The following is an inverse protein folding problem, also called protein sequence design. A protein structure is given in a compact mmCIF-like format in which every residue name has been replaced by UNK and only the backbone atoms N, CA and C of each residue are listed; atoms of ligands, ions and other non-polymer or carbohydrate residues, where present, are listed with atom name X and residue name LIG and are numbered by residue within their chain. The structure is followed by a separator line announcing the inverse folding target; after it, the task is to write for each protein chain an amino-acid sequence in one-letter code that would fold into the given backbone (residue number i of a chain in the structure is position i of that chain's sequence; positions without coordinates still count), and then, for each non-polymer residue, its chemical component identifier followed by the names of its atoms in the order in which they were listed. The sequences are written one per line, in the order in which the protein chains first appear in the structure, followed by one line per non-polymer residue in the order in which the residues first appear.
data_IF_043102150185
#
_entry.id   IF_043102150185
#
_cell.length_a   1.000
_cell.length_b   1.000
_cell.length_c   1.000
_cell.angle_alpha   90.00
_cell.angle_beta   90.00
_cell.angle_gamma   90.00
#
_symmetry.space_group_name_H-M   'P 1'
#
loop_
_entity.id
_entity.type
_entity.pdbx_description
1 polymer ?
#
# COMPACT_ATOMS: atom_id res chain seq x y z
N UNK A 1 15.16 -6.06 -0.55
CA UNK A 1 15.91 -5.77 1.39
C UNK A 1 14.79 -5.06 1.89
N UNK A 2 14.99 -6.05 3.48
CA UNK A 2 13.73 -5.69 4.67
C UNK A 2 14.68 -5.93 5.75
N UNK A 3 14.40 -4.38 5.88
CA UNK A 3 15.49 -4.00 7.56
C UNK A 3 14.56 -4.18 8.86
N UNK A 4 14.86 -4.24 9.68
CA UNK A 4 14.51 -4.58 11.11
C UNK A 4 13.86 -6.05 11.31
N UNK A 5 14.38 -6.76 12.17
CA UNK A 5 14.15 -7.51 13.32
C UNK A 5 12.49 -7.81 13.15
N UNK A 6 11.48 -6.76 13.66
CA UNK A 6 10.00 -6.66 13.55
C UNK A 6 8.94 -7.17 12.22
N UNK A 7 10.10 -6.30 11.25
CA UNK A 7 9.50 -6.40 9.75
C UNK A 7 10.03 -8.01 9.46
N UNK A 8 11.53 -8.18 9.57
CA UNK A 8 11.87 -9.87 9.02
C UNK A 8 11.08 -10.85 9.70
N UNK A 9 10.41 -10.47 10.79
CA UNK A 9 10.09 -11.71 11.52
C UNK A 9 8.64 -11.80 10.76
N UNK A 10 8.06 -10.86 10.08
CA UNK A 10 6.61 -10.96 9.62
C UNK A 10 6.88 -11.97 7.75
N UNK A 11 8.28 -12.03 7.92
CA UNK A 11 8.12 -12.66 6.51
C UNK A 11 8.41 -14.15 6.87
N UNK A 12 8.52 -14.80 8.14
CA UNK A 12 8.37 -16.34 8.52
C UNK A 12 7.28 -16.85 7.56
N UNK A 13 6.24 -16.62 7.81
CA UNK A 13 4.49 -17.14 7.06
C UNK A 13 4.46 -16.71 6.33
N UNK A 14 5.28 -15.93 5.24
CA UNK A 14 4.48 -15.02 4.02
C UNK A 14 4.85 -15.81 3.10
N UNK A 15 4.99 -15.52 1.59
CA UNK A 15 5.07 -16.52 0.32
C UNK A 15 6.55 -15.74 -0.19
N UNK A 16 7.23 -14.73 0.99
CA UNK A 16 8.49 -13.96 0.14
C UNK A 16 9.38 -15.31 0.79
N UNK A 17 10.37 -15.40 -0.37
CA UNK A 17 11.99 -16.39 -0.21
C UNK A 17 12.81 -15.61 0.25
N UNK A 18 13.22 -15.41 1.93
CA UNK A 18 14.02 -15.14 2.34
C UNK A 18 15.58 -15.96 1.81
N UNK A 19 16.52 -15.59 0.94
CA UNK A 19 17.60 -15.90 0.70
C UNK A 19 18.98 -15.76 2.12
N UNK A 20 19.18 -14.64 2.70
CA UNK A 20 20.05 -14.15 3.89
C UNK A 20 19.51 -13.43 4.14
N UNK A 21 19.44 -13.57 5.91
CA UNK A 21 19.59 -12.36 6.97
C UNK A 21 20.94 -11.90 7.29
N UNK A 22 21.20 -10.59 7.24
CA UNK A 22 22.44 -10.44 8.01
C UNK A 22 22.10 -9.66 9.42
N UNK A 23 22.27 -9.77 10.63
CA UNK A 23 22.32 -9.46 11.67
C UNK A 23 23.66 -9.19 12.61
N UNK A 24 22.59 -8.17 13.55
CA UNK A 24 24.33 -8.09 14.47
C UNK A 24 23.61 -8.59 15.85
N UNK A 25 22.37 -8.95 15.80
CA UNK A 25 21.35 -9.15 16.90
C UNK A 25 20.30 -10.24 16.26
N UNK A 26 20.39 -11.28 16.23
CA UNK A 26 19.15 -12.58 15.94
C UNK A 26 18.42 -13.02 16.81
N UNK A 27 18.22 -12.09 18.28
CA UNK A 27 17.35 -12.11 19.36
C UNK A 27 16.11 -12.29 18.60
N UNK A 28 15.40 -13.59 18.38
CA UNK A 28 14.07 -13.73 18.24
C UNK A 28 13.62 -13.49 16.68
N UNK A 29 14.65 -13.95 16.32
CA UNK A 29 14.74 -14.22 14.62
C UNK A 29 14.78 -15.79 14.41
N UNK A 30 13.42 -16.53 14.48
CA UNK A 30 13.11 -17.59 14.54
C UNK A 30 13.27 -18.45 12.69
N UNK A 31 14.60 -18.41 11.92
CA UNK A 31 14.91 -18.56 11.21
C UNK A 31 16.06 -20.08 11.46
N UNK A 32 15.88 -20.77 10.47
CA UNK A 32 17.12 -21.83 10.18
C UNK A 32 18.70 -20.83 10.01
N UNK A 33 19.41 -21.61 10.85
CA UNK A 33 20.98 -20.22 11.72
C UNK A 33 21.71 -20.56 10.45
N UNK A 34 21.42 -21.54 9.16
CA UNK A 34 22.15 -21.27 8.17
C UNK A 34 21.93 -20.39 7.13
N UNK A 35 20.96 -19.40 7.22
CA UNK A 35 20.26 -18.28 6.53
C UNK A 35 20.65 -16.86 7.33
N UNK A 36 21.19 -16.92 8.61
CA UNK A 36 21.25 -15.91 9.75
C UNK A 36 23.24 -15.81 9.12
N UNK A 37 23.65 -14.89 9.07
CA UNK A 37 24.98 -14.57 8.72
C UNK A 37 25.40 -13.03 10.34
N UNK A 38 25.86 -13.68 11.25
CA UNK A 38 26.62 -12.48 11.81
C UNK A 38 26.97 -11.54 11.44
N UNK A 39 26.97 -10.18 11.52
CA UNK A 39 27.45 -9.23 11.46
C UNK A 39 28.06 -7.99 12.49
N UNK A 40 28.85 -7.00 12.04
CA UNK A 40 29.24 -6.18 13.17
C UNK A 40 28.29 -4.62 12.94
N UNK A 41 27.80 -3.86 13.76
CA UNK A 41 27.25 -2.40 13.34
C UNK A 41 28.03 -1.82 12.10
N UNK A 42 29.62 -2.03 12.50
CA UNK A 42 29.95 -1.23 11.19
C UNK A 42 29.37 -1.69 9.81
N UNK A 43 29.34 -2.91 9.77
CA UNK A 43 29.11 -3.53 8.12
C UNK A 43 27.18 -3.32 7.84
N UNK A 44 26.71 -3.69 9.05
CA UNK A 44 25.19 -3.37 8.86
C UNK A 44 24.97 -1.95 8.20
N UNK A 45 25.74 -0.92 8.89
CA UNK A 45 25.73 0.34 8.19
C UNK A 45 26.40 0.73 6.79
N UNK A 46 27.17 -0.21 6.16
CA UNK A 46 27.61 -0.02 4.80
C UNK A 46 25.99 -0.68 3.43
N UNK A 47 25.58 -1.67 4.29
CA UNK A 47 24.71 -2.68 3.40
C UNK A 47 23.09 -1.82 4.01
N UNK A 48 22.56 -1.43 4.93
CA UNK A 48 21.57 -0.43 5.03
C UNK A 48 21.25 0.34 4.66
N UNK A 49 19.73 0.60 3.76
CA UNK A 49 19.22 1.92 3.52
C UNK A 49 18.94 2.55 4.05
N UNK A 50 18.77 2.57 5.51
CA UNK A 50 18.03 3.61 6.45
C UNK A 50 19.19 4.38 6.96
N UNK A 51 18.88 5.61 7.73
CA UNK A 51 19.59 6.62 8.13
C UNK A 51 20.07 5.86 9.14
N UNK A 52 19.46 5.44 10.54
CA UNK A 52 19.49 5.05 11.67
C UNK A 52 19.40 3.15 11.50
N UNK A 53 19.79 2.25 10.89
CA UNK A 53 20.04 0.85 10.67
C UNK A 53 19.92 0.69 12.34
N UNK A 54 19.18 -0.28 12.50
CA UNK A 54 18.94 -1.39 13.93
C UNK A 54 19.54 -2.26 14.51
N UNK A 55 19.37 -3.74 13.54
CA UNK A 55 19.56 -4.53 14.10
C UNK A 55 19.82 -5.88 12.99
N UNK A 56 18.96 -5.40 11.71
CA UNK A 56 19.35 -6.82 10.70
C UNK A 56 18.83 -6.14 9.04
N UNK A 57 19.49 -6.86 8.05
CA UNK A 57 19.03 -6.92 7.02
C UNK A 57 18.57 -8.30 5.95
N UNK A 58 17.30 -8.39 5.87
CA UNK A 58 16.82 -9.69 5.04
C UNK A 58 17.21 -9.12 3.77
N UNK A 59 17.89 -10.56 2.64
CA UNK A 59 17.53 -10.62 1.48
C UNK A 59 16.72 -11.26 1.01
N UNK A 60 15.26 -10.79 0.18
CA UNK A 60 14.94 -11.84 -0.52
C UNK A 60 14.83 -11.77 -2.10
N UNK A 61 14.19 -12.99 -2.33
CA UNK A 61 13.56 -12.87 -3.84
C UNK A 61 12.55 -12.16 -4.24
N UNK A 62 12.53 -11.49 -5.38
CA UNK A 62 11.51 -10.81 -5.88
C UNK A 62 10.19 -11.74 -6.22
N UNK A 63 9.02 -11.18 -5.79
CA UNK A 63 7.96 -11.85 -6.39
C UNK A 63 7.01 -11.38 -7.22
N UNK A 64 7.07 -12.35 -8.19
CA UNK A 64 5.92 -12.36 -9.32
C UNK A 64 4.49 -12.04 -8.42
N UNK A 65 3.63 -11.27 -8.99
CA UNK A 65 2.10 -10.98 -8.12
C UNK A 65 1.40 -11.36 -9.00
N UNK A 66 0.39 -12.02 -9.35
CA UNK A 66 -0.87 -11.85 -10.14
C UNK A 66 -1.84 -11.71 -9.51
N UNK A 67 -2.76 -11.11 -10.34
CA UNK A 67 -4.11 -9.93 -9.57
C UNK A 67 -4.81 -11.97 -9.17
N UNK A 68 -5.72 -11.27 -7.94
CA UNK A 68 -6.69 -12.24 -7.27
C UNK A 68 -8.02 -11.71 -7.40
N UNK A 69 -8.73 -12.60 -7.24
CA UNK A 69 -10.30 -12.44 -6.85
C UNK A 69 -10.13 -11.61 -5.62
N UNK A 70 -11.08 -10.42 -5.58
CA UNK A 70 -11.30 -9.52 -4.48
C UNK A 70 -12.44 -8.93 -4.63
N UNK A 71 -13.59 -8.71 -3.45
CA UNK A 71 -14.91 -7.79 -3.47
C UNK A 71 -14.36 -6.65 -3.71
N UNK A 72 -13.47 -6.09 -2.38
CA UNK A 72 -12.84 -4.74 -2.40
C UNK A 72 -11.69 -4.74 -2.94
N UNK A 73 -11.30 -3.56 -4.21
CA UNK A 73 -10.04 -3.55 -4.56
C UNK A 73 -9.23 -2.07 -4.56
N UNK A 74 -8.89 -1.67 -3.71
CA UNK A 74 -7.87 -0.52 -4.14
C UNK A 74 -6.90 -0.09 -5.68
N UNK A 75 -7.35 0.83 -6.40
CA UNK A 75 -7.27 1.16 -7.46
C UNK A 75 -6.16 2.42 -7.12
N UNK A 76 -4.62 2.68 -7.69
CA UNK A 76 -3.96 3.39 -7.18
C UNK A 76 -3.48 4.21 -8.45
N UNK A 77 -4.04 5.30 -8.81
CA UNK A 77 -3.24 5.71 -10.16
C UNK A 77 -2.43 7.15 -9.74
N UNK A 78 -0.90 6.53 -9.97
CA UNK A 78 -0.38 7.56 -9.76
C UNK A 78 0.36 7.87 -8.52
N UNK A 79 0.28 7.42 -7.81
CA UNK A 79 1.08 7.12 -6.18
C UNK A 79 2.66 6.99 -6.45
N UNK A 80 3.02 8.83 -5.59
CA UNK A 80 4.39 8.88 -5.96
C UNK A 80 5.18 8.90 -5.15
N UNK A 81 4.65 9.12 -3.48
CA UNK A 81 5.07 8.95 -2.49
C UNK A 81 5.31 8.06 -1.80
N UNK A 82 6.51 7.31 -1.68
CA UNK A 82 6.49 6.05 -1.02
C UNK A 82 6.23 5.92 0.46
N UNK A 83 5.91 6.43 1.24
CA UNK A 83 5.52 7.05 2.71
C UNK A 83 4.13 6.26 2.44
N UNK A 84 3.03 7.35 1.33
CA UNK A 84 1.97 7.64 1.15
C UNK A 84 1.45 5.89 0.77
N UNK A 85 2.31 5.25 -0.63
CA UNK A 85 2.00 3.66 -0.80
C UNK A 85 2.61 2.95 0.43
N UNK A 86 3.31 2.93 1.07
CA UNK A 86 2.88 2.18 2.15
C UNK A 86 2.18 2.19 3.36
N UNK A 87 1.76 3.74 3.80
CA UNK A 87 0.55 3.48 4.89
C UNK A 87 -0.72 3.07 3.71
N UNK A 88 -1.01 3.21 2.84
CA UNK A 88 -2.07 2.51 1.98
C UNK A 88 -2.35 0.76 1.94
N UNK A 89 -1.10 0.23 1.89
CA UNK A 89 -0.64 -1.08 1.88
C UNK A 89 -1.19 -1.55 3.59
N UNK A 90 -0.69 -0.84 4.73
CA UNK A 90 -1.26 -0.85 5.79
C UNK A 90 -2.55 -0.99 5.93
N UNK A 91 -3.27 0.50 5.73
CA UNK A 91 -4.74 0.06 5.27
C UNK A 91 -5.16 -0.76 4.73
N UNK A 92 -4.73 -1.88 3.74
CA UNK A 92 -5.41 -2.08 3.29
C UNK A 92 -5.30 -3.74 3.95
N UNK A 93 -4.27 -3.79 4.44
CA UNK A 93 -3.83 -5.05 5.47
C UNK A 93 -4.90 -5.21 6.77
N UNK A 94 -5.12 -3.82 7.51
CA UNK A 94 -5.79 -3.17 8.44
C UNK A 94 -7.03 -3.66 8.17
N UNK A 95 -7.81 -3.29 6.93
CA UNK A 95 -8.95 -3.58 6.67
C UNK A 95 -9.50 -4.99 6.09
N UNK A 96 -8.65 -5.49 5.98
CA UNK A 96 -8.66 -7.22 4.77
C UNK A 96 -9.05 -6.89 3.43
N UNK A 97 -8.52 -5.95 2.79
CA UNK A 97 -8.24 -5.40 1.24
C UNK A 97 -7.20 -6.88 1.00
N UNK A 98 -7.68 -7.22 0.12
CA UNK A 98 -6.45 -8.40 -0.19
C UNK A 98 -5.64 -8.00 -1.67
N UNK A 99 -6.18 -7.13 -2.36
CA UNK A 99 -5.90 -6.70 -3.71
C UNK A 99 -5.27 -4.83 -3.89
N UNK A 100 -4.50 -4.81 -4.30
CA UNK A 100 -3.81 -3.63 -4.38
C UNK A 100 -3.89 -3.70 -5.74
N UNK A 101 -4.29 -2.62 -6.85
CA UNK A 101 -3.65 -2.03 -7.94
C UNK A 101 -3.09 -0.86 -8.22
N UNK A 102 -2.51 -0.81 -8.79
CA UNK A 102 -0.94 -0.13 -9.16
C UNK A 102 -0.99 0.39 -10.81
N UNK A 103 -0.87 1.68 -11.22
CA UNK A 103 -0.90 2.02 -12.07
C UNK A 103 0.89 1.85 -12.47
N UNK A 104 1.15 1.65 -13.48
CA UNK A 104 2.87 2.07 -13.72
C UNK A 104 3.65 2.71 -14.08
N UNK A 105 2.97 4.20 -13.49
CA UNK A 105 4.15 5.45 -12.45
C UNK A 105 3.74 5.35 -11.28
N UNK A 106 2.87 4.51 -10.66
CA UNK A 106 2.67 4.21 -9.05
C UNK A 106 4.29 4.31 -8.74
N UNK A 107 5.09 4.34 -8.00
CA UNK A 107 6.10 4.00 -7.05
C UNK A 107 6.36 2.54 -6.83
N UNK A 108 7.31 2.28 -7.26
CA UNK A 108 7.67 0.61 -7.19
C UNK A 108 7.57 0.19 -5.90
N UNK A 109 6.70 -0.53 -5.54
CA UNK A 109 6.61 -1.66 -3.94
C UNK A 109 7.98 -1.98 -3.48
N UNK A 110 8.64 -2.45 -4.55
CA UNK A 110 9.85 -2.82 -3.67
C UNK A 110 10.74 -2.14 -3.29
N UNK A 111 10.31 -0.49 -3.76
CA UNK A 111 11.39 0.70 -2.98
C UNK A 111 11.55 0.69 -1.53
N UNK A 112 12.61 0.07 -1.16
CA UNK A 112 13.20 0.23 0.62
C UNK A 112 11.90 1.15 1.32
N UNK A 113 11.83 2.39 0.84
CA UNK A 113 11.07 3.30 1.88
C UNK A 113 9.36 2.94 1.97
N UNK A 114 8.70 2.27 1.08
CA UNK A 114 7.61 1.93 0.64
C UNK A 114 7.71 0.40 1.26
N UNK A 115 8.63 -0.46 1.77
CA UNK A 115 8.71 -1.94 2.71
C UNK A 115 8.65 -1.36 3.65
N UNK A 116 9.69 -0.01 4.14
CA UNK A 116 9.53 0.21 5.54
C UNK A 116 8.13 1.26 5.92
N UNK A 117 7.82 1.37 5.03
CA UNK A 117 6.00 2.05 5.67
C UNK A 117 5.23 1.35 5.63
N UNK A 118 5.61 -0.15 5.41
CA UNK A 118 4.28 -0.74 5.41
C UNK A 118 4.60 -1.72 6.11
N UNK A 119 5.52 -1.61 7.81
CA UNK A 119 5.51 -2.16 9.01
C UNK A 119 5.27 -3.39 8.53
N UNK A 120 5.67 -4.39 7.29
CA UNK A 120 5.12 -5.90 7.38
C UNK A 120 4.27 -6.03 6.59
N UNK A 121 3.30 -5.19 6.62
CA UNK A 121 1.66 -5.54 5.69
C UNK A 121 1.84 -5.94 4.25
N UNK A 122 3.13 -5.80 3.88
CA UNK A 122 3.07 -5.75 2.74
C UNK A 122 3.15 -7.50 2.23
N UNK A 123 3.36 -8.49 3.27
CA UNK A 123 3.23 -9.84 3.25
C UNK A 123 1.87 -10.41 3.49
N UNK A 124 0.99 -9.79 3.51
CA UNK A 124 -0.10 -10.15 3.48
C UNK A 124 -1.50 -9.34 2.14
N UNK A 125 -0.92 -8.45 1.51
CA UNK A 125 -1.36 -7.77 0.50
C UNK A 125 -0.74 -8.08 -0.85
N UNK A 126 -1.55 -8.43 -2.15
CA UNK A 126 -1.39 -8.52 -3.01
C UNK A 126 -1.54 -7.22 -3.92
N UNK A 127 -0.39 -7.40 -4.57
CA UNK A 127 0.02 -5.70 -5.19
C UNK A 127 0.57 -6.12 -6.81
N UNK A 128 -0.03 -5.60 -7.37
CA UNK A 128 0.31 -5.81 -8.96
C UNK A 128 0.11 -4.75 -9.65
N UNK A 129 0.95 -4.06 -10.45
CA UNK A 129 1.16 -3.19 -11.91
C UNK A 129 0.67 -3.55 -13.08
N UNK A 130 -0.65 -2.57 -13.34
CA UNK A 130 -1.18 -3.00 -15.10
C UNK A 130 -2.05 -1.64 -15.47
N UNK A 131 -2.31 -1.67 -16.57
CA UNK A 131 -2.71 -0.84 -17.24
C UNK A 131 -4.69 -0.43 -16.65
N UNK A 132 -4.09 0.44 -15.85
CA UNK A 132 -5.93 0.70 -15.27
C UNK A 132 -6.99 1.11 -15.77
N UNK A 133 -6.46 1.46 -17.17
CA UNK A 133 -7.99 1.88 -18.23
C UNK A 133 -8.29 0.55 -18.44
N UNK A 134 -7.48 -0.33 -19.43
CA UNK A 134 -7.76 -1.54 -19.61
C UNK A 134 -8.93 -2.35 -18.65
N UNK A 135 -8.36 -2.58 -17.49
CA UNK A 135 -8.91 -3.27 -16.21
C UNK A 135 -10.42 -2.34 -16.06
N UNK A 136 -10.66 -0.94 -15.44
CA UNK A 136 -12.06 -0.35 -15.58
C UNK A 136 -12.58 -0.45 -16.82
N UNK A 137 -12.28 -0.06 -17.85
CA UNK A 137 -13.27 -0.71 -19.11
C UNK A 137 -14.06 -1.53 -19.26
N UNK A 138 -13.32 -2.79 -18.85
CA UNK A 138 -13.65 -4.28 -18.65
C UNK A 138 -14.36 -4.68 -17.52
N UNK A 139 -14.91 -3.81 -16.73
CA UNK A 139 -15.65 -4.22 -15.25
C UNK A 139 -16.88 -3.92 -15.35
N UNK A 140 -17.58 -4.87 -14.58
CA UNK A 140 -19.03 -4.97 -14.10
C UNK A 140 -19.58 -4.04 -12.66
N UNK A 141 -18.42 -3.89 -12.14
CA UNK A 141 -18.10 -3.37 -11.00
C UNK A 141 -18.28 -2.16 -10.73
N UNK A 142 -19.06 -1.26 -10.11
CA UNK A 142 -18.99 -0.31 -9.60
C UNK A 142 -17.21 0.38 -9.04
N UNK A 143 -17.09 1.95 -9.83
CA UNK A 143 -15.86 2.77 -9.59
C UNK A 143 -16.40 3.54 -8.89
N UNK A 144 -15.74 3.70 -7.68
CA UNK A 144 -15.68 5.03 -6.86
C UNK A 144 -14.30 5.51 -7.23
N UNK A 145 -14.46 6.76 -7.53
CA UNK A 145 -12.98 8.01 -7.40
C UNK A 145 -13.27 8.79 -6.06
N UNK A 146 -11.76 9.56 -5.58
CA UNK A 146 -11.83 10.29 -4.62
C UNK A 146 -11.85 11.57 -5.43
N UNK A 147 -12.52 12.39 -5.23
CA UNK A 147 -12.43 14.41 -5.91
C UNK A 147 -12.82 14.80 -4.43
N UNK A 148 -12.52 16.23 -4.95
CA UNK A 148 -12.64 17.64 -3.73
C UNK A 148 -14.53 17.58 -4.30
N UNK A 149 -15.00 17.19 -5.40
CA UNK A 149 -16.60 17.83 -5.38
C UNK A 149 -16.96 15.83 -5.88
N UNK A 150 -17.87 15.46 -5.20
CA UNK A 150 -18.91 14.64 -5.44
C UNK A 150 -20.01 14.11 -4.64
N UNK A 151 -20.06 12.73 -4.45
CA UNK A 151 -21.44 12.52 -3.23
C UNK A 151 -20.55 12.22 -2.39
N UNK A 152 -21.00 12.92 -0.94
CA UNK A 152 -20.85 13.07 0.45
C UNK A 152 -20.52 10.99 0.89
N UNK A 153 -19.28 11.03 1.40
CA UNK A 153 -18.68 10.02 1.44
C UNK A 153 -19.85 9.51 2.74
N UNK A 154 -20.17 9.89 4.00
CA UNK A 154 -20.95 9.75 4.95
C UNK A 154 -22.62 9.76 4.35
N UNK A 155 -23.22 9.44 3.58
CA UNK A 155 -24.15 9.75 2.47
C UNK A 155 -23.99 8.45 1.45
N UNK A 156 -23.08 7.86 1.40
CA UNK A 156 -22.95 6.96 0.45
C UNK A 156 -23.00 5.87 0.69
N UNK A 157 -24.21 4.73 0.01
CA UNK A 157 -24.16 3.38 0.36
C UNK A 157 -23.40 2.59 -0.38
N UNK A 158 -22.25 1.58 0.14
CA UNK A 158 -21.53 0.54 -0.63
C UNK A 158 -22.08 -0.72 -1.21
N UNK A 159 -21.58 -1.38 -2.40
CA UNK A 159 -22.08 -2.35 -2.91
C UNK A 159 -21.31 -3.41 -2.06
N UNK A 160 -21.55 -4.66 -1.53
CA UNK A 160 -20.22 -5.57 -1.47
C UNK A 160 -19.13 -5.52 -2.12
N UNK A 161 -19.22 -5.28 -3.45
CA UNK A 161 -17.63 -5.62 -4.66
C UNK A 161 -18.18 -4.35 -5.37
N UNK A 162 -16.86 -3.42 -5.74
CA UNK A 162 -16.19 -2.41 -6.07
C UNK A 162 -14.83 -1.98 -6.50
N UNK A 163 -14.38 -1.29 -7.32
CA UNK A 163 -13.12 -0.45 -7.24
C UNK A 163 -12.75 0.82 -6.48
N UNK A 164 -12.48 1.00 -5.60
CA UNK A 164 -12.04 2.09 -5.06
C UNK A 164 -10.60 2.69 -5.55
N UNK A 165 -10.86 4.14 -6.12
CA UNK A 165 -9.77 4.97 -7.68
C UNK A 165 -9.27 5.87 -6.03
N UNK A 166 -7.88 5.79 -5.79
CA UNK A 166 -7.46 7.17 -5.18
C UNK A 166 -5.96 7.50 -5.78
N UNK A 167 -6.25 8.82 -6.32
CA UNK A 167 -5.13 9.65 -7.42
C UNK A 167 -4.13 10.16 -6.72
N UNK A 168 -3.37 10.26 -7.53
CA UNK A 168 -2.11 11.32 -7.44
C UNK A 168 -2.20 12.63 -5.93
N UNK A 169 -0.79 12.83 -5.13
CA UNK A 169 -0.96 13.81 -4.57
C UNK A 169 -1.42 15.67 -5.26
N UNK A 170 -0.81 15.64 -6.28
CA UNK A 170 -0.54 16.75 -6.91
C UNK A 170 -1.90 17.21 -7.38
N UNK A 171 -2.17 15.84 -8.72
CA UNK A 171 -3.14 15.75 -10.08
C UNK A 171 -4.13 15.12 -9.16
N UNK A 172 -4.67 14.63 -8.64
CA UNK A 172 -5.94 13.68 -8.57
C UNK A 172 -6.11 12.86 -9.38
N UNK A 173 -7.07 12.20 -9.83
CA UNK A 173 -7.17 10.97 -10.48
C UNK A 173 -7.32 11.31 -11.67
N UNK A 174 -5.90 10.96 -12.80
CA UNK A 174 -5.98 11.32 -14.10
C UNK A 174 -6.93 11.10 -15.07
N UNK A 175 -7.20 12.13 -16.01
CA UNK A 175 -8.50 11.94 -16.63
C UNK A 175 -8.81 11.17 -17.35
N UNK A 176 -8.09 9.97 -18.11
CA UNK A 176 -8.38 8.95 -18.57
C UNK A 176 -9.17 7.91 -17.85
N UNK A 177 -8.50 8.11 -16.17
CA UNK A 177 -8.90 7.38 -15.51
C UNK A 177 -10.84 7.55 -14.99
N UNK A 178 -10.13 8.89 -14.44
CA UNK A 178 -11.19 9.88 -14.25
C UNK A 178 -12.73 9.97 -14.99
N UNK A 179 -12.58 9.50 -16.56
CA UNK A 179 -13.75 8.90 -17.88
C UNK A 179 -14.09 7.66 -17.01
N UNK A 180 -13.58 6.83 -15.85
CA UNK A 180 -13.99 5.24 -16.18
C UNK A 180 -14.90 5.22 -14.46
N UNK A 181 -14.81 6.85 -14.06
CA UNK A 181 -15.14 6.26 -12.55
C UNK A 181 -16.47 6.66 -12.42
N UNK A 182 -17.61 5.50 -12.12
CA UNK A 182 -19.12 5.01 -11.82
C UNK A 182 -19.28 6.41 -10.50
N UNK A 183 -19.00 6.70 -10.12
CA UNK A 183 -19.43 7.68 -8.93
C UNK A 183 -18.12 8.20 -8.10
N UNK A 184 -17.72 9.53 -8.01
CA UNK A 184 -16.76 10.54 -7.50
C UNK A 184 -17.46 10.71 -5.69
N UNK A 185 -16.07 10.17 -4.55
CA UNK A 185 -16.55 10.58 -3.11
C UNK A 185 -16.20 12.00 -3.07
N UNK A 186 -16.62 12.59 -2.03
CA UNK A 186 -15.99 13.51 -1.41
C UNK A 186 -15.99 13.30 -0.05
N UNK A 187 -14.74 13.81 0.93
CA UNK A 187 -14.60 14.08 2.15
C UNK A 187 -15.42 15.70 2.92
N UNK A 188 -16.31 15.56 2.92
CA UNK A 188 -16.76 16.96 3.50
C UNK A 188 -16.06 17.83 4.38
N UNK A 189 -15.85 19.08 3.52
CA UNK A 189 -15.12 19.97 4.48
C UNK A 189 -16.17 20.64 5.24
N UNK A 190 -15.63 21.15 6.67
CA UNK A 190 -16.22 21.25 7.86
C UNK A 190 -15.69 22.46 8.49
N UNK A 191 -14.52 23.28 7.44
CA UNK A 191 -13.90 24.30 8.00
C UNK A 191 -14.39 25.69 7.66
N UNK A 192 -14.81 26.63 8.36
CA UNK A 192 -15.40 27.55 7.68
C UNK A 192 -14.45 28.39 6.38
N UNK A 193 -13.13 28.72 6.32
CA UNK A 193 -12.51 28.92 5.64
C UNK A 193 -12.58 27.98 4.42
N UNK A 194 -12.46 26.63 4.40
CA UNK A 194 -12.13 25.49 3.65
C UNK A 194 -11.07 26.21 2.54
N UNK A 195 -9.71 27.00 2.93
CA UNK A 195 -8.62 27.11 2.59
C UNK A 195 -7.68 25.86 2.24
N UNK A 196 -8.04 24.91 2.75
CA UNK A 196 -7.36 23.57 2.94
C UNK A 196 -7.60 23.11 1.20
N UNK A 197 -6.40 23.06 -0.06
CA UNK A 197 -6.96 22.03 -1.20
C UNK A 197 -7.39 20.57 -1.23
N UNK A 198 -6.43 19.94 -0.02
CA UNK A 198 -6.59 18.33 -0.16
C UNK A 198 -6.09 18.01 1.13
N UNK A 199 -6.22 16.50 1.24
CA UNK A 199 -6.26 16.14 2.35
C UNK A 199 -4.90 15.11 1.81
N UNK A 200 -4.00 15.22 2.25
CA UNK A 200 -3.08 13.63 2.44
C UNK A 200 -3.57 12.31 1.58
N UNK A 201 -3.33 11.59 0.81
CA UNK A 201 -4.49 10.53 -0.35
C UNK A 201 -4.20 9.29 0.94
N UNK A 202 -3.17 8.95 1.67
CA UNK A 202 -3.09 7.85 2.36
C UNK A 202 -4.27 8.18 3.79
N UNK A 203 -4.54 9.79 4.45
CA UNK A 203 -4.75 9.99 5.21
C UNK A 203 -6.64 9.86 4.64
N UNK A 204 -6.84 10.35 3.18
CA UNK A 204 -8.44 10.51 2.58
C UNK A 204 -8.90 8.77 2.60
N UNK A 205 -7.57 8.01 2.25
CA UNK A 205 -7.82 6.55 1.88
C UNK A 205 -8.64 5.96 3.61
N UNK A 206 -7.49 6.63 4.24
CA UNK A 206 -8.06 5.83 5.75
C UNK A 206 -9.53 6.30 6.38
N UNK A 207 -10.15 7.65 5.98
CA UNK A 207 -11.52 8.09 6.64
C UNK A 207 -12.55 7.31 5.44
N UNK A 208 -11.95 7.12 3.96
CA UNK A 208 -13.31 6.32 3.15
C UNK A 208 -13.12 4.96 3.79
N UNK A 209 -11.82 4.25 4.04
CA UNK A 209 -12.07 2.87 4.27
C UNK A 209 -12.70 2.89 5.58
N UNK A 210 -12.37 3.88 6.55
CA UNK A 210 -13.37 3.44 7.99
C UNK A 210 -14.65 3.76 8.08
N UNK A 211 -15.59 4.80 6.88
CA UNK A 211 -16.72 4.80 6.60
C UNK A 211 -17.25 3.59 5.89
N UNK A 212 -16.42 3.14 4.94
CA UNK A 212 -16.78 2.24 4.28
C UNK A 212 -17.10 0.98 4.83
N UNK A 213 -16.28 0.56 5.95
CA UNK A 213 -16.29 -0.55 6.31
C UNK A 213 -17.05 -0.47 7.92
N UNK A 214 -17.44 0.56 8.56
CA UNK A 214 -18.27 0.82 9.25
C UNK A 214 -19.60 0.82 8.98
N UNK A 215 -19.92 -0.28 7.87
CA UNK A 215 -21.24 -0.52 7.29
C UNK A 215 -21.33 -2.17 7.02
N UNK A 216 -19.94 -2.94 6.99
CA UNK A 216 -19.91 -3.89 6.88
C UNK A 216 -19.98 -4.59 8.05
#
# INVERSE_FOLDING_TARGET
MVEGNKIIKELKNSPFVIREIYSTDDTGLDFAKSKIRPITERELKKISLLQHPKDSVAVCELRNQSPISADIRLVLDNIQDPGNLGTIIRLADWFGIEQIICSENTVDFYNPKVIQATMGSFTRVNIVYQNLKELLQNTDRPVFGTDMTGKNLYKTDFPKSFYLVLGNEGNGISPEIKNLVTENLTIPRFGRLQSTESLNVSMAAGIILGQVFSKF
#
